data_IF_497536303428
#
_entry.id   IF_497536303428
#
_cell.length_a   1.000
_cell.length_b   1.000
_cell.length_c   1.000
_cell.angle_alpha   90.00
_cell.angle_beta   90.00
_cell.angle_gamma   90.00
#
_symmetry.space_group_name_H-M   'P 1'
#
loop_
_entity.id
_entity.type
_entity.pdbx_description
1 polymer ?
#
# COMPACT_ATOMS: atom_id res chain seq x y z
N UNK A 1 19.01 -19.42 -15.19
CA UNK A 1 17.68 -19.03 -14.72
C UNK A 1 17.02 -18.16 -16.03
N UNK A 2 16.26 -18.25 -16.31
CA UNK A 2 15.66 -16.60 -17.45
C UNK A 2 15.35 -15.65 -16.65
N UNK A 3 15.87 -14.29 -16.72
CA UNK A 3 15.72 -13.19 -15.80
C UNK A 3 14.47 -12.76 -16.43
N UNK A 4 13.16 -13.07 -16.42
CA UNK A 4 11.78 -12.33 -17.07
C UNK A 4 11.71 -10.71 -17.13
N UNK A 5 11.91 -10.21 -16.17
CA UNK A 5 12.01 -8.94 -15.79
C UNK A 5 13.11 -7.97 -16.75
N UNK A 6 13.82 -8.77 -16.71
CA UNK A 6 15.51 -7.90 -17.74
C UNK A 6 14.87 -8.29 -19.19
N UNK A 7 13.89 -9.23 -19.65
CA UNK A 7 13.31 -9.26 -20.98
C UNK A 7 12.40 -8.60 -20.58
N UNK A 8 11.33 -8.18 -19.98
CA UNK A 8 10.54 -7.64 -20.07
C UNK A 8 10.53 -5.52 -20.69
N UNK A 9 11.61 -5.46 -19.09
CA UNK A 9 12.28 -3.76 -19.20
C UNK A 9 12.79 -4.11 -20.61
N UNK A 10 13.70 -4.56 -21.03
CA UNK A 10 14.18 -4.02 -22.91
C UNK A 10 13.19 -4.18 -23.88
N UNK A 11 12.34 -5.02 -23.54
CA UNK A 11 11.44 -4.95 -24.38
C UNK A 11 10.07 -3.54 -24.64
N UNK A 12 10.53 -3.27 -23.68
CA UNK A 12 9.54 -2.07 -23.41
C UNK A 12 9.93 -0.72 -23.88
N UNK A 13 11.39 -0.87 -24.24
CA UNK A 13 12.38 0.58 -24.38
C UNK A 13 12.53 0.26 -26.19
N UNK A 14 12.55 -1.43 -26.70
CA UNK A 14 12.78 -1.07 -28.40
C UNK A 14 11.40 -1.10 -29.16
N UNK A 15 11.75 0.68 -29.66
CA UNK A 15 11.92 0.70 -30.91
C UNK A 15 10.12 1.26 -30.85
N UNK A 16 8.76 1.48 -30.09
CA UNK A 16 7.48 1.88 -30.14
C UNK A 16 7.93 3.07 -28.88
N UNK A 17 7.25 4.36 -29.28
CA UNK A 17 6.83 5.40 -28.90
C UNK A 17 6.58 5.56 -27.24
N UNK A 18 5.33 4.34 -27.65
CA UNK A 18 4.54 3.62 -26.13
C UNK A 18 5.10 2.45 -25.89
N UNK A 19 6.03 1.97 -24.77
CA UNK A 19 6.25 0.73 -24.36
C UNK A 19 5.32 -0.21 -24.59
N UNK A 20 5.54 -0.93 -26.04
CA UNK A 20 4.15 -1.40 -25.76
C UNK A 20 5.15 -3.48 -26.10
N UNK A 21 4.40 -4.58 -25.48
CA UNK A 21 4.93 -5.96 -25.73
C UNK A 21 3.94 -6.54 -27.41
N UNK A 22 4.88 -6.64 -28.40
CA UNK A 22 4.37 -7.29 -29.58
C UNK A 22 3.67 -8.82 -29.52
N UNK A 23 3.01 -8.83 -30.18
CA UNK A 23 2.17 -10.50 -30.27
C UNK A 23 3.31 -11.31 -30.48
N UNK A 24 4.33 -11.28 -31.42
CA UNK A 24 4.99 -12.44 -31.72
C UNK A 24 6.43 -12.35 -30.18
N UNK A 25 6.33 -10.98 -29.84
CA UNK A 25 7.06 -11.51 -28.39
C UNK A 25 6.25 -12.06 -27.05
N UNK A 26 4.64 -11.98 -26.68
CA UNK A 26 4.28 -12.61 -26.43
C UNK A 26 4.38 -13.73 -26.43
N UNK A 27 4.18 -14.33 -27.83
CA UNK A 27 4.11 -15.70 -27.88
C UNK A 27 5.54 -16.74 -27.83
N UNK A 28 6.79 -15.87 -27.93
CA UNK A 28 7.61 -16.27 -27.90
C UNK A 28 8.14 -17.06 -26.94
N UNK A 29 7.40 -16.31 -25.66
CA UNK A 29 8.08 -16.42 -23.99
C UNK A 29 7.90 -18.03 -23.50
N UNK A 30 8.58 -18.42 -23.23
CA UNK A 30 9.43 -20.06 -23.19
C UNK A 30 8.61 -20.38 -21.93
N UNK A 31 7.74 -20.09 -21.18
CA UNK A 31 6.74 -20.44 -19.93
C UNK A 31 6.38 -21.87 -19.98
N UNK A 32 6.59 -22.65 -18.61
CA UNK A 32 6.71 -23.74 -18.08
C UNK A 32 4.88 -24.22 -17.70
N UNK A 33 4.19 -25.17 -18.68
CA UNK A 33 2.73 -25.32 -17.84
C UNK A 33 2.95 -26.63 -17.09
N UNK A 34 2.61 -26.59 -15.63
CA UNK A 34 2.16 -27.37 -15.47
C UNK A 34 1.12 -28.19 -14.97
N UNK A 35 0.84 -29.49 -14.71
CA UNK A 35 -0.23 -30.05 -14.51
C UNK A 35 -1.41 -29.53 -13.91
N UNK A 36 -2.69 -29.43 -14.33
CA UNK A 36 -3.43 -28.99 -13.53
C UNK A 36 -4.30 -29.42 -12.44
N UNK A 37 -3.76 -30.12 -11.73
CA UNK A 37 -3.87 -30.74 -10.15
C UNK A 37 -3.11 -29.20 -9.40
N UNK A 38 -1.77 -29.44 -9.88
CA UNK A 38 -1.22 -29.07 -9.15
C UNK A 38 -1.18 -27.05 -9.33
N UNK A 39 -1.89 -26.79 -10.41
CA UNK A 39 -2.48 -25.64 -10.37
C UNK A 39 -3.56 -24.95 -9.40
N UNK A 40 -4.37 -25.75 -9.26
CA UNK A 40 -5.59 -26.05 -8.35
C UNK A 40 -4.95 -25.78 -7.06
N UNK A 41 -4.08 -26.75 -6.42
CA UNK A 41 -4.02 -26.76 -5.09
C UNK A 41 -2.96 -25.25 -5.28
N UNK A 42 -2.33 -24.87 -6.48
CA UNK A 42 -1.56 -23.36 -5.98
C UNK A 42 -2.27 -22.07 -6.03
N UNK A 43 -3.43 -22.34 -6.50
CA UNK A 43 -4.35 -21.04 -6.42
C UNK A 43 -4.98 -21.22 -5.25
N UNK A 44 -5.48 -22.81 -4.82
CA UNK A 44 -6.23 -22.22 -3.79
C UNK A 44 -5.47 -22.06 -2.03
N UNK A 45 -3.98 -21.89 -2.46
CA UNK A 45 -3.27 -21.21 -0.87
C UNK A 45 -2.54 -20.38 -1.26
N UNK A 46 -2.98 -19.26 -2.45
CA UNK A 46 -2.32 -18.11 -2.91
C UNK A 46 -3.57 -17.33 -2.88
N UNK A 47 -4.86 -17.88 -3.09
CA UNK A 47 -5.54 -17.01 -3.78
C UNK A 47 -6.09 -16.19 -1.93
N UNK A 48 -6.40 -16.92 -1.25
CA UNK A 48 -6.61 -15.99 0.30
C UNK A 48 -5.78 -14.38 0.31
N UNK A 49 -4.47 -14.91 -0.01
CA UNK A 49 -2.96 -14.02 0.55
C UNK A 49 -3.63 -12.87 -0.47
N UNK A 50 -3.68 -13.27 -1.90
CA UNK A 50 -3.97 -11.92 -2.71
C UNK A 50 -5.11 -11.56 -2.75
N UNK A 51 -6.39 -11.94 -1.94
CA UNK A 51 -7.31 -10.84 -1.86
C UNK A 51 -7.28 -10.56 -0.63
N UNK A 52 -6.08 -10.78 0.48
CA UNK A 52 -6.24 -9.77 1.38
C UNK A 52 -4.80 -8.49 0.84
N UNK A 53 -4.57 -8.98 0.22
CA UNK A 53 -3.20 -8.10 0.13
C UNK A 53 -4.01 -6.73 -0.98
N UNK A 54 -5.00 -7.33 -2.55
CA UNK A 54 -5.90 -6.68 -2.44
C UNK A 54 -6.82 -5.49 -1.77
N UNK A 55 -7.27 -6.16 -0.56
CA UNK A 55 -7.89 -5.29 0.65
C UNK A 55 -7.04 -4.10 1.46
N UNK A 56 -6.11 -4.87 1.29
CA UNK A 56 -4.56 -4.07 2.36
C UNK A 56 -4.23 -2.52 1.31
N UNK A 57 -4.29 -2.97 0.09
CA UNK A 57 -3.94 -1.60 -0.88
C UNK A 57 -5.16 -0.81 -1.26
N UNK A 58 -6.44 -1.44 -0.91
CA UNK A 58 -7.34 -0.50 -1.00
C UNK A 58 -7.75 0.06 -0.23
N UNK A 59 -7.58 -0.53 1.64
CA UNK A 59 -7.47 0.60 2.52
C UNK A 59 -6.26 1.44 2.76
N UNK A 60 -5.68 0.85 2.10
CA UNK A 60 -4.13 1.98 2.55
C UNK A 60 -4.54 3.28 1.58
N UNK A 61 -5.09 3.23 0.35
CA UNK A 61 -5.20 4.31 -0.80
C UNK A 61 -6.81 4.97 0.41
N UNK A 62 -7.04 4.70 0.72
CA UNK A 62 -8.68 5.49 1.29
C UNK A 62 -8.29 5.98 2.65
N UNK A 63 -7.42 5.76 3.37
CA UNK A 63 -6.66 6.22 4.31
C UNK A 63 -5.91 7.51 3.92
N UNK A 64 -5.03 7.24 3.06
CA UNK A 64 -4.11 8.06 2.06
C UNK A 64 -5.19 9.55 1.64
N UNK A 65 -6.41 9.02 1.24
CA UNK A 65 -7.32 10.03 0.66
C UNK A 65 -7.83 10.68 1.77
N UNK A 66 -8.21 10.04 3.30
CA UNK A 66 -8.92 10.20 4.49
C UNK A 66 -7.57 11.27 5.09
N UNK A 67 -6.43 11.07 4.62
CA UNK A 67 -5.06 11.87 5.33
C UNK A 67 -5.52 12.93 4.69
N UNK A 68 -5.38 13.27 3.17
CA UNK A 68 -5.47 14.54 2.72
C UNK A 68 -6.38 15.21 2.80
N UNK A 69 -7.62 14.79 3.30
CA UNK A 69 -8.87 15.15 3.32
C UNK A 69 -8.32 16.15 4.77
N UNK A 70 -8.42 15.47 5.88
CA UNK A 70 -8.05 15.38 6.93
C UNK A 70 -6.85 16.97 7.56
N UNK A 71 -6.04 16.90 6.79
CA UNK A 71 -5.00 18.07 6.75
C UNK A 71 -5.18 19.30 7.00
N UNK A 72 -6.29 20.05 5.70
CA UNK A 72 -6.31 21.22 5.71
C UNK A 72 -7.58 21.54 6.41
N UNK A 73 -7.94 20.00 7.14
CA UNK A 73 -9.36 20.46 8.31
C UNK A 73 -8.93 20.82 9.60
N UNK A 74 -7.85 20.06 9.96
CA UNK A 74 -6.82 20.24 11.29
C UNK A 74 -5.45 21.70 11.11
N UNK A 75 -5.53 21.94 9.98
CA UNK A 75 -4.46 23.19 9.65
C UNK A 75 -5.43 24.72 10.11
N UNK A 76 -6.58 24.60 9.27
CA UNK A 76 -7.57 25.37 9.25
C UNK A 76 -8.21 25.47 11.29
N UNK A 77 -8.02 24.74 11.75
CA UNK A 77 -8.39 24.44 13.29
C UNK A 77 -9.61 23.75 12.96
N UNK A 78 -10.66 23.53 12.06
CA UNK A 78 -11.77 23.36 12.01
C UNK A 78 -11.91 22.16 12.90
N UNK A 79 -11.35 21.31 13.10
CA UNK A 79 -11.11 20.12 13.05
C UNK A 79 -9.95 19.88 14.50
N UNK A 80 -10.57 19.25 15.57
CA UNK A 80 -9.25 19.07 16.76
C UNK A 80 -9.63 17.93 17.01
N UNK A 81 -8.34 17.22 17.11
CA UNK A 81 -8.02 15.88 17.98
C UNK A 81 -8.26 15.93 18.94
N UNK A 82 -9.37 15.19 19.90
CA UNK A 82 -9.31 14.99 21.17
C UNK A 82 -8.66 13.70 21.92
N UNK A 83 -7.54 14.04 22.31
CA UNK A 83 -6.87 12.99 22.79
C UNK A 83 -7.41 12.54 24.25
N UNK A 84 -8.05 11.21 24.46
CA UNK A 84 -8.48 10.81 25.20
C UNK A 84 -7.31 10.69 26.23
N UNK A 85 -6.78 10.72 27.35
CA UNK A 85 -6.50 10.80 28.20
C UNK A 85 -5.55 9.12 28.64
N UNK A 86 -6.64 8.34 28.55
CA UNK A 86 -5.87 6.79 28.58
C UNK A 86 -4.85 6.73 27.10
N UNK A 87 -5.02 7.06 26.16
CA UNK A 87 -3.73 7.06 25.06
C UNK A 87 -2.49 7.88 25.25
N UNK A 88 -2.82 8.74 25.67
CA UNK A 88 -1.59 9.84 26.22
C UNK A 88 -0.55 9.13 27.31
N UNK A 89 -1.22 8.43 28.03
CA UNK A 89 -0.64 7.35 28.99
C UNK A 89 0.40 6.38 28.44
N UNK A 90 -0.19 5.70 27.33
CA UNK A 90 0.19 4.65 26.80
C UNK A 90 1.90 5.15 25.95
N UNK A 91 1.84 6.29 25.56
CA UNK A 91 2.58 6.97 24.56
C UNK A 91 3.72 7.60 25.37
N UNK A 92 3.32 8.04 25.92
CA UNK A 92 4.40 9.00 27.07
C UNK A 92 4.42 8.46 28.68
N UNK A 93 6.02 7.42 28.49
CA UNK A 93 6.30 7.01 29.66
C UNK A 93 7.10 8.21 30.66
N UNK A 94 6.25 9.13 30.59
CA UNK A 94 6.67 10.36 31.01
C UNK A 94 5.65 11.27 31.23
N UNK A 95 5.81 12.44 32.52
CA UNK A 95 4.25 12.93 33.29
C UNK A 95 3.58 13.54 32.35
N UNK A 96 2.22 13.84 32.51
CA UNK A 96 1.58 14.81 31.43
C UNK A 96 1.11 15.91 32.15
N UNK A 97 1.87 15.59 33.27
CA UNK A 97 1.30 16.81 34.39
C UNK A 97 1.83 18.79 34.03
N UNK A 98 2.59 18.69 33.17
CA UNK A 98 3.18 20.33 32.69
C UNK A 98 2.72 20.94 31.83
N UNK A 99 2.13 20.11 30.94
CA UNK A 99 1.34 21.01 29.96
C UNK A 99 0.18 21.42 30.08
N UNK A 100 -0.82 20.77 31.17
CA UNK A 100 -1.81 21.60 31.65
C UNK A 100 -1.59 22.23 32.13
N UNK A 101 -1.07 23.19 33.16
CA UNK A 101 -0.78 23.86 33.85
C UNK A 101 -0.14 25.66 33.41
N UNK A 102 -0.44 25.64 32.06
CA UNK A 102 -0.18 27.02 31.22
C UNK A 102 -1.35 27.97 31.01
N UNK A 103 -2.66 27.45 31.03
CA UNK A 103 -3.63 27.79 30.77
C UNK A 103 -4.05 28.65 31.75
N UNK A 104 -4.55 28.29 33.04
CA UNK A 104 -5.18 28.86 33.88
C UNK A 104 -4.17 30.56 34.81
N UNK A 105 -3.35 30.70 34.24
CA UNK A 105 -2.62 32.03 34.78
C UNK A 105 -2.04 33.14 33.79
N UNK A 106 -2.83 33.65 32.96
CA UNK A 106 -2.88 35.02 32.38
C UNK A 106 -4.24 34.83 32.34
#
# INVERSE_FOLDING_TARGET
>A
MVNLKQIFDSRNVDGTTFGTITKDNLFSLKVIIPAKKILIHYHSIIKHEFENQNKIELENQILTELRYWLLPMLMNAQVTVNYSNAFMQKLRGIDVKSYCNRKNNT
#
